data_IF_184104358342
#
_entry.id   IF_184104358342
#
_cell.length_a   1.000
_cell.length_b   1.000
_cell.length_c   1.000
_cell.angle_alpha   90.00
_cell.angle_beta   90.00
_cell.angle_gamma   90.00
#
_symmetry.space_group_name_H-M   'P 1'
#
loop_
_entity.id
_entity.type
_entity.pdbx_description
1 polymer ?
#
# COMPACT_ATOMS: atom_id res chain seq x y z
N UNK A 1 88.33 20.51 -19.99
CA UNK A 1 88.57 20.43 -21.16
C UNK A 1 86.84 21.41 -21.68
N UNK A 2 86.82 22.96 -21.87
CA UNK A 2 85.86 23.53 -23.10
C UNK A 2 84.38 23.45 -22.39
N UNK A 3 84.36 24.76 -21.29
CA UNK A 3 84.19 26.06 -21.74
C UNK A 3 82.78 26.33 -22.64
N UNK A 4 81.79 27.30 -22.08
CA UNK A 4 80.99 28.60 -22.49
C UNK A 4 79.61 28.73 -21.98
N UNK A 5 79.12 29.37 -21.11
CA UNK A 5 78.96 30.90 -20.93
C UNK A 5 77.22 31.26 -21.65
N UNK A 6 76.68 32.20 -21.02
CA UNK A 6 75.67 32.79 -21.47
C UNK A 6 74.10 32.81 -22.17
N UNK A 7 72.85 32.94 -21.79
CA UNK A 7 72.75 34.45 -21.41
C UNK A 7 71.46 34.59 -20.59
N UNK A 8 71.29 35.67 -19.88
CA UNK A 8 69.93 36.04 -19.15
C UNK A 8 69.22 37.00 -19.75
N UNK A 9 68.06 36.61 -20.21
CA UNK A 9 66.84 37.74 -20.50
C UNK A 9 65.26 37.43 -20.04
N UNK A 10 65.01 38.45 -18.73
CA UNK A 10 64.23 38.67 -18.54
C UNK A 10 63.27 39.37 -19.15
N UNK A 11 62.22 38.81 -19.82
CA UNK A 11 61.46 39.93 -20.44
C UNK A 11 60.55 40.60 -19.82
N UNK A 12 60.56 41.66 -19.34
CA UNK A 12 59.75 42.85 -18.60
C UNK A 12 58.61 43.21 -19.96
N UNK A 13 57.32 42.13 -19.27
CA UNK A 13 56.04 42.42 -20.47
C UNK A 13 55.19 43.53 -19.42
N UNK A 14 55.34 44.58 -19.98
CA UNK A 14 55.07 45.96 -19.74
C UNK A 14 53.18 45.77 -19.46
N UNK A 15 53.17 46.49 -18.25
CA UNK A 15 51.88 46.72 -17.68
C UNK A 15 51.41 48.30 -18.86
N UNK A 16 50.69 47.82 -19.86
CA UNK A 16 50.18 49.03 -21.19
C UNK A 16 48.42 48.95 -21.00
N UNK A 17 47.82 48.93 -20.73
CA UNK A 17 46.64 49.89 -20.73
C UNK A 17 45.77 50.20 -19.35
N UNK A 18 45.43 51.21 -19.00
CA UNK A 18 44.46 51.55 -17.66
C UNK A 18 42.56 51.89 -18.49
N UNK A 19 42.93 51.48 -19.85
CA UNK A 19 41.59 51.72 -20.37
C UNK A 19 41.11 50.85 -21.12
N UNK A 20 40.74 49.76 -21.22
CA UNK A 20 40.05 49.03 -21.85
C UNK A 20 38.44 48.74 -21.95
N UNK A 21 38.67 50.03 -22.47
CA UNK A 21 36.58 50.34 -22.46
C UNK A 21 35.90 48.83 -22.73
N UNK A 22 35.52 48.17 -21.99
CA UNK A 22 34.31 47.35 -22.06
C UNK A 22 33.72 47.91 -22.80
N UNK A 23 33.30 47.51 -24.13
CA UNK A 23 31.93 47.76 -25.00
C UNK A 23 30.80 47.97 -24.24
N UNK A 24 30.02 48.68 -24.50
CA UNK A 24 28.15 49.23 -23.79
C UNK A 24 27.88 47.25 -24.40
N UNK A 25 28.03 46.81 -25.29
CA UNK A 25 27.63 45.85 -25.71
C UNK A 25 27.92 44.26 -24.95
N UNK A 26 28.96 44.23 -24.30
CA UNK A 26 29.40 43.44 -23.30
C UNK A 26 29.04 43.34 -22.38
N UNK A 27 29.13 44.29 -21.72
CA UNK A 27 28.59 44.68 -20.25
C UNK A 27 26.67 44.36 -20.32
N UNK A 28 26.55 44.92 -21.23
CA UNK A 28 24.77 44.39 -21.51
C UNK A 28 24.64 43.24 -21.37
N UNK A 29 25.18 42.58 -22.28
CA UNK A 29 25.06 41.12 -22.50
C UNK A 29 25.04 40.13 -21.23
N UNK A 30 26.34 40.84 -20.49
CA UNK A 30 26.90 39.39 -18.72
C UNK A 30 25.35 40.28 -17.75
N UNK A 31 24.91 41.55 -18.20
CA UNK A 31 24.04 41.89 -17.23
C UNK A 31 22.44 41.01 -17.94
N UNK A 32 22.26 40.51 -19.03
CA UNK A 32 21.06 40.26 -19.54
C UNK A 32 21.47 38.65 -18.86
N UNK A 33 22.72 38.06 -18.86
CA UNK A 33 22.96 37.18 -18.38
C UNK A 33 22.75 36.95 -17.01
N UNK A 34 23.30 37.53 -16.62
CA UNK A 34 23.25 37.46 -14.78
C UNK A 34 21.50 37.74 -14.34
N UNK A 35 20.67 38.31 -15.49
CA UNK A 35 19.10 38.75 -14.57
C UNK A 35 18.65 37.63 -15.59
N UNK A 36 19.09 36.53 -16.52
CA UNK A 36 18.17 35.24 -16.79
C UNK A 36 18.71 34.43 -15.97
N UNK A 37 19.82 34.16 -15.13
CA UNK A 37 20.30 33.35 -14.44
C UNK A 37 19.32 33.48 -13.08
N UNK A 38 19.46 35.15 -12.79
CA UNK A 38 18.52 35.20 -11.30
C UNK A 38 16.73 35.16 -11.23
N UNK A 39 16.30 35.18 -12.77
CA UNK A 39 15.17 34.81 -12.67
C UNK A 39 14.83 33.09 -12.81
N UNK A 40 16.00 32.61 -13.39
CA UNK A 40 15.71 31.10 -13.63
C UNK A 40 16.24 30.85 -12.04
N UNK A 41 16.63 31.12 -10.89
CA UNK A 41 17.31 30.87 -9.87
C UNK A 41 15.46 31.38 -8.82
N UNK A 42 14.80 32.28 -9.57
CA UNK A 42 13.54 32.67 -8.62
C UNK A 42 12.61 31.64 -8.91
N UNK A 43 12.97 31.45 -9.97
CA UNK A 43 11.86 29.96 -10.54
C UNK A 43 12.44 28.84 -9.87
N UNK A 44 12.85 28.62 -8.71
CA UNK A 44 13.57 27.82 -7.52
C UNK A 44 11.86 27.08 -7.02
N UNK A 45 11.21 25.81 -7.21
CA UNK A 45 10.64 25.00 -7.00
C UNK A 45 8.54 25.75 -6.58
N UNK A 46 8.33 25.83 -7.75
CA UNK A 46 7.21 25.19 -7.93
C UNK A 46 6.87 23.76 -7.58
N UNK A 47 6.76 23.10 -6.06
CA UNK A 47 6.15 22.11 -5.75
C UNK A 47 4.86 21.40 -6.38
N UNK A 48 5.11 21.09 -7.48
CA UNK A 48 3.78 20.06 -8.33
C UNK A 48 3.62 19.21 -7.20
N UNK A 49 2.34 19.54 -5.97
CA UNK A 49 1.80 18.48 -5.55
C UNK A 49 1.22 17.92 -6.72
N UNK A 50 1.37 16.26 -6.78
CA UNK A 50 0.06 15.89 -7.53
C UNK A 50 -1.26 15.87 -6.59
N UNK A 51 -2.08 16.14 -7.31
CA UNK A 51 -3.50 16.54 -6.46
C UNK A 51 -4.18 15.09 -5.41
N UNK A 52 -4.29 15.45 -4.09
CA UNK A 52 -5.05 14.76 -3.34
C UNK A 52 -6.39 13.87 -4.26
N UNK A 53 -6.10 12.66 -3.76
CA UNK A 53 -7.47 11.73 -4.35
C UNK A 53 -8.27 11.67 -3.38
N UNK A 54 -8.07 12.41 -1.94
CA UNK A 54 -9.54 12.54 -1.12
C UNK A 54 -10.50 13.74 -1.47
N UNK A 55 -11.94 13.28 -1.02
CA UNK A 55 -12.88 13.97 -2.14
C UNK A 55 -12.60 15.64 -1.34
N UNK A 56 -13.39 16.40 -2.09
CA UNK A 56 -13.29 17.56 -1.71
C UNK A 56 -14.58 18.35 -1.31
N UNK A 57 -15.64 17.90 -1.03
CA UNK A 57 -17.15 17.87 -0.58
C UNK A 57 -16.97 18.06 0.99
N UNK A 58 -17.60 18.92 1.57
CA UNK A 58 -17.51 19.56 2.48
C UNK A 58 -18.38 18.66 3.62
N UNK A 59 -18.66 17.19 3.50
CA UNK A 59 -18.92 16.08 4.98
C UNK A 59 -17.68 14.75 4.26
N UNK A 60 -16.84 14.86 3.48
CA UNK A 60 -16.54 13.53 2.83
C UNK A 60 -14.93 13.69 2.94
N UNK A 61 -14.27 14.35 4.03
CA UNK A 61 -13.19 14.67 4.31
C UNK A 61 -12.43 14.62 5.75
N UNK A 62 -13.16 14.51 6.38
CA UNK A 62 -13.05 14.80 8.15
C UNK A 62 -13.25 13.41 8.68
N UNK A 63 -12.44 13.10 9.47
CA UNK A 63 -12.48 12.06 10.76
C UNK A 63 -12.61 12.98 11.82
N UNK A 64 -13.02 12.47 13.18
CA UNK A 64 -13.65 12.93 13.90
C UNK A 64 -12.80 11.83 15.78
N UNK A 65 -11.94 12.75 16.68
CA UNK A 65 -11.82 12.19 17.92
C UNK A 65 -12.62 13.12 18.84
N UNK A 66 -12.63 12.82 20.01
CA UNK A 66 -13.32 13.56 20.82
C UNK A 66 -12.65 14.51 22.00
N UNK A 67 -10.91 14.09 21.71
CA UNK A 67 -9.63 14.86 22.51
C UNK A 67 -10.01 16.23 21.08
N UNK A 68 -9.07 15.88 20.10
CA UNK A 68 -8.85 16.89 19.44
C UNK A 68 -9.54 17.09 18.24
N UNK A 69 -10.97 16.55 18.38
CA UNK A 69 -12.04 17.01 17.21
C UNK A 69 -11.88 16.51 16.15
N UNK A 70 -12.10 17.65 14.78
CA UNK A 70 -11.90 17.33 13.66
C UNK A 70 -11.01 17.10 13.34
N UNK A 71 -10.54 16.23 12.02
CA UNK A 71 -9.31 16.25 11.31
C UNK A 71 -9.12 16.39 9.87
N UNK A 72 -9.00 17.03 9.30
CA UNK A 72 -9.13 17.37 8.14
C UNK A 72 -8.04 16.66 7.02
N UNK A 73 -8.92 15.51 6.20
CA UNK A 73 -8.05 14.95 5.42
C UNK A 73 -7.74 15.49 4.16
N UNK A 74 -7.87 16.92 3.89
CA UNK A 74 -8.21 17.34 2.39
C UNK A 74 -7.10 18.26 2.36
N UNK A 75 -7.28 19.53 3.23
CA UNK A 75 -6.43 20.87 3.40
C UNK A 75 -5.49 21.30 2.93
N UNK A 76 -4.72 19.48 2.88
CA UNK A 76 -3.05 19.97 3.50
C UNK A 76 -3.20 19.73 1.75
N UNK A 77 -3.61 19.34 0.99
CA UNK A 77 -3.85 18.56 -0.10
C UNK A 77 -2.16 17.70 -0.82
N UNK A 78 -1.76 16.88 0.09
CA UNK A 78 -0.97 16.36 0.60
C UNK A 78 -1.00 14.72 0.53
N UNK A 79 -2.33 14.24 0.44
CA UNK A 79 -2.62 12.64 1.11
C UNK A 79 -2.91 11.79 -0.27
N UNK A 80 -2.54 10.88 -0.61
CA UNK A 80 -2.57 10.13 -1.57
C UNK A 80 -3.09 8.45 -1.05
N UNK A 81 -4.23 8.24 -0.95
CA UNK A 81 -3.77 6.78 -1.05
C UNK A 81 -3.96 5.68 -2.12
N UNK A 82 -3.10 4.74 -2.40
CA UNK A 82 -2.42 4.29 -3.22
C UNK A 82 -2.81 2.70 -2.70
N UNK A 83 -2.85 1.50 -3.43
CA UNK A 83 -3.27 0.20 -3.38
C UNK A 83 -1.51 0.03 -2.49
N UNK A 84 -0.89 0.34 -1.98
CA UNK A 84 0.21 0.11 -0.92
C UNK A 84 0.55 0.68 0.34
N UNK A 85 -0.17 1.93 0.14
CA UNK A 85 0.39 3.41 1.55
C UNK A 85 -1.03 4.05 0.90
N UNK A 86 -0.50 4.83 2.50
CA UNK A 86 -1.20 6.29 2.54
C UNK A 86 0.09 6.88 2.04
N UNK A 87 -0.18 8.40 1.70
CA UNK A 87 1.22 9.22 1.88
C UNK A 87 0.50 10.79 2.44
N UNK A 88 1.67 11.58 2.64
CA UNK A 88 0.74 12.78 3.20
C UNK A 88 0.78 12.91 4.77
N UNK A 89 -0.34 14.30 4.95
CA UNK A 89 -0.86 14.14 6.21
C UNK A 89 -1.47 15.37 6.12
N UNK A 90 -2.75 14.77 7.45
CA UNK A 90 -3.73 15.21 7.89
C UNK A 90 -3.86 16.41 8.60
N UNK A 91 -4.57 17.64 8.50
CA UNK A 91 -4.42 19.03 9.22
C UNK A 91 -5.37 18.38 10.44
N UNK A 92 -5.45 19.03 11.71
CA UNK A 92 -6.54 18.65 13.13
C UNK A 92 -5.31 20.43 13.93
N UNK A 93 -6.67 20.52 15.07
CA UNK A 93 -6.09 21.14 16.02
C UNK A 93 -5.21 20.93 17.04
N UNK A 94 -4.32 19.26 16.88
CA UNK A 94 -3.33 19.24 17.54
C UNK A 94 -1.96 18.77 16.41
N UNK A 95 -1.78 20.05 15.17
CA UNK A 95 -0.81 19.89 14.44
C UNK A 95 -1.37 18.54 13.54
N UNK A 96 -0.50 18.20 12.61
CA UNK A 96 -0.19 17.55 11.38
C UNK A 96 -0.19 15.83 11.84
N UNK A 97 -1.42 15.25 11.52
CA UNK A 97 -1.19 13.91 11.42
C UNK A 97 -0.38 12.82 10.38
N UNK A 98 0.45 12.61 10.63
CA UNK A 98 1.63 12.50 9.04
C UNK A 98 1.29 10.54 9.31
N UNK A 99 0.83 10.39 7.40
CA UNK A 99 0.28 8.83 7.34
C UNK A 99 1.45 8.23 6.92
N UNK A 100 3.17 8.66 6.48
CA UNK A 100 4.03 7.88 6.55
C UNK A 100 5.25 9.15 6.62
N UNK A 101 6.63 8.04 6.70
CA UNK A 101 7.46 9.03 7.08
C UNK A 101 7.93 9.69 5.57
N UNK A 102 7.77 9.56 4.83
CA UNK A 102 8.42 9.85 3.25
C UNK A 102 7.95 11.57 3.35
N UNK A 103 7.04 11.76 3.57
CA UNK A 103 5.84 12.69 3.04
C UNK A 103 5.41 13.28 4.27
N UNK A 104 5.91 14.21 5.50
CA UNK A 104 5.38 14.96 6.65
C UNK A 104 5.70 16.03 6.05
N UNK A 105 4.97 17.21 6.88
CA UNK A 105 5.09 18.48 6.86
C UNK A 105 6.37 19.00 6.67
N UNK A 106 7.13 18.58 7.19
CA UNK A 106 9.03 19.03 7.42
C UNK A 106 9.88 17.78 6.19
N UNK A 107 9.36 16.86 5.44
CA UNK A 107 9.36 16.15 4.47
C UNK A 107 9.99 14.76 4.60
N UNK A 108 10.99 14.30 3.91
CA UNK A 108 11.10 12.72 3.77
C UNK A 108 11.86 12.76 5.78
N UNK A 109 11.52 11.78 6.78
CA UNK A 109 12.09 11.46 7.64
C UNK A 109 12.37 9.82 7.74
N UNK A 110 12.48 9.11 6.95
CA UNK A 110 12.48 7.89 7.02
C UNK A 110 13.99 7.58 7.01
N UNK A 111 14.75 8.13 7.04
CA UNK A 111 16.45 8.11 7.69
C UNK A 111 16.36 7.94 9.30
N UNK A 112 15.25 8.38 9.93
CA UNK A 112 15.11 8.51 11.62
C UNK A 112 14.00 7.23 11.62
N UNK A 113 13.06 7.39 11.28
CA UNK A 113 12.16 6.77 12.03
C UNK A 113 11.06 6.08 10.23
N UNK A 114 10.85 4.82 10.27
CA UNK A 114 10.25 4.25 9.33
C UNK A 114 8.86 3.46 8.92
N UNK A 115 8.27 4.59 9.47
CA UNK A 115 6.50 4.64 9.71
C UNK A 115 5.77 4.52 8.05
N UNK A 116 4.91 3.90 8.06
CA UNK A 116 3.41 3.89 7.00
C UNK A 116 2.87 3.95 7.48
N UNK A 117 1.28 4.13 7.39
CA UNK A 117 0.04 3.24 7.05
C UNK A 117 -0.13 2.55 5.75
N UNK A 118 -0.16 1.49 5.64
CA UNK A 118 -0.09 0.37 4.71
C UNK A 118 -1.45 0.53 4.04
N UNK A 119 -1.94 0.33 2.85
CA UNK A 119 -3.29 -0.33 2.23
C UNK A 119 -2.65 -2.01 1.88
N UNK A 120 -3.34 -2.87 1.66
CA UNK A 120 -3.32 -3.94 1.55
C UNK A 120 -3.79 -4.15 -0.50
N UNK A 121 -3.93 -3.69 -0.49
CA UNK A 121 -4.89 -2.98 -2.13
C UNK A 121 -6.19 -3.60 -2.08
N UNK A 122 -6.83 -4.08 -0.57
CA UNK A 122 -8.03 -4.57 -1.28
C UNK A 122 -8.91 -3.24 -0.23
N UNK A 123 -7.59 -2.56 0.49
CA UNK A 123 -8.64 -1.26 1.41
C UNK A 123 -8.03 -1.51 2.98
N UNK A 124 -7.95 -2.77 3.21
CA UNK A 124 -7.57 -2.84 4.54
C UNK A 124 -6.65 -2.45 5.08
N UNK A 125 -6.14 -0.91 5.79
CA UNK A 125 -5.07 -0.68 6.59
C UNK A 125 -4.58 -1.20 7.62
N UNK A 126 -2.93 -0.86 7.80
CA UNK A 126 -2.53 -1.33 8.76
C UNK A 126 -1.08 -0.06 8.88
N UNK A 127 -0.81 -0.45 9.86
CA UNK A 127 0.81 0.70 9.99
C UNK A 127 0.12 1.07 10.68
N UNK A 128 1.16 2.67 10.63
CA UNK A 128 1.53 3.50 11.71
C UNK A 128 1.16 4.81 11.30
N UNK A 129 0.48 5.89 12.03
CA UNK A 129 0.35 6.95 11.87
C UNK A 129 1.36 7.82 13.02
N UNK A 130 1.91 9.46 12.73
CA UNK A 130 2.63 9.84 13.36
C UNK A 130 1.91 11.10 13.65
N UNK A 131 1.52 11.75 15.16
CA UNK A 131 1.59 13.06 15.51
C UNK A 131 2.62 13.40 16.34
N UNK A 132 3.29 14.93 16.25
CA UNK A 132 4.48 15.43 17.32
C UNK A 132 3.98 15.63 18.67
N UNK A 133 2.31 15.72 19.33
CA UNK A 133 2.00 16.34 20.16
C UNK A 133 1.35 14.84 21.17
N UNK A 134 0.55 13.59 20.28
CA UNK A 134 0.43 12.89 20.83
C UNK A 134 0.42 11.09 19.79
N UNK A 135 1.67 11.40 19.50
CA UNK A 135 2.50 10.20 18.98
C UNK A 135 1.75 9.04 18.38
N UNK A 136 2.03 7.92 18.20
CA UNK A 136 1.81 7.28 17.25
C UNK A 136 0.65 6.42 17.37
N UNK A 137 -0.40 6.43 16.05
CA UNK A 137 -1.65 6.04 15.77
C UNK A 137 -1.87 4.65 14.84
N UNK A 138 -2.34 3.83 15.22
CA UNK A 138 -2.56 2.49 15.18
C UNK A 138 -3.77 2.45 13.97
N UNK A 139 -3.50 1.93 12.75
CA UNK A 139 -4.57 1.68 11.87
C UNK A 139 -5.21 0.01 11.94
N UNK A 140 -4.50 -0.51 12.89
CA UNK A 140 -4.90 -2.13 12.96
C UNK A 140 -4.36 -2.84 14.19
N UNK A 141 -5.45 -3.11 14.79
CA UNK A 141 -4.70 -4.19 16.00
C UNK A 141 -3.85 -4.69 16.23
N UNK A 142 -3.69 -5.51 15.16
CA UNK A 142 -2.31 -6.30 14.84
C UNK A 142 -0.65 -5.48 15.13
N UNK A 143 -0.82 -4.50 15.11
CA UNK A 143 0.12 -3.30 14.95
C UNK A 143 0.83 -3.30 16.43
N UNK A 144 0.60 -3.44 17.75
CA UNK A 144 0.74 -3.03 19.04
C UNK A 144 0.93 -4.52 19.50
N UNK A 145 -0.20 -5.44 19.60
CA UNK A 145 0.06 -6.79 20.24
C UNK A 145 -0.77 -7.41 19.33
N UNK A 146 -0.43 -8.90 19.13
CA UNK A 146 -1.38 -9.88 18.63
C UNK A 146 -2.41 -10.13 19.40
N UNK A 147 -1.90 -10.14 20.99
CA UNK A 147 -3.50 -10.36 21.92
C UNK A 147 -4.63 -8.63 22.11
N UNK A 148 -3.83 -8.03 21.71
CA UNK A 148 -5.32 -6.78 21.55
C UNK A 148 -6.56 -6.92 20.62
N UNK A 149 -6.02 -7.59 19.82
CA UNK A 149 -7.33 -8.16 18.65
C UNK A 149 -8.21 -8.92 19.89
N UNK A 150 -7.61 -9.57 20.69
CA UNK A 150 -8.71 -10.12 21.05
C UNK A 150 -9.61 -9.81 22.16
N UNK A 151 -8.96 -8.37 22.72
CA UNK A 151 -9.68 -7.55 23.31
C UNK A 151 -10.49 -6.50 22.51
N UNK A 152 -9.79 -5.75 21.74
CA UNK A 152 -10.87 -5.37 20.37
C UNK A 152 -10.44 -5.09 18.83
N UNK A 153 -10.77 -5.76 18.68
CA UNK A 153 -10.50 -5.94 17.00
C UNK A 153 -10.89 -5.15 16.20
N UNK A 154 -10.27 -4.13 15.73
CA UNK A 154 -10.16 -3.34 14.78
C UNK A 154 -8.81 -2.71 14.19
N UNK A 155 -9.45 -2.36 12.37
CA UNK A 155 -8.87 -2.31 11.71
C UNK A 155 -9.52 -1.28 10.97
N UNK A 156 -8.89 -0.17 10.44
CA UNK A 156 -9.63 1.01 9.20
C UNK A 156 -9.44 0.53 7.94
N UNK A 157 -10.63 0.08 7.30
CA UNK A 157 -10.63 0.18 5.66
C UNK A 157 -11.43 0.21 5.17
N UNK A 158 -11.13 0.97 3.59
CA UNK A 158 -11.72 1.97 2.45
C UNK A 158 -12.49 0.80 1.64
N UNK A 159 -13.82 1.11 2.01
CA UNK A 159 -14.74 0.49 1.17
C UNK A 159 -14.58 0.18 -0.29
N UNK A 160 -14.39 -0.69 -0.88
CA UNK A 160 -14.00 -0.95 -2.30
C UNK A 160 -14.46 -0.56 -3.53
N UNK A 161 -16.14 -0.09 -3.02
CA UNK A 161 -16.95 0.28 -4.13
C UNK A 161 -17.24 2.15 -4.03
N UNK A 162 -17.20 2.70 -3.07
CA UNK A 162 -17.00 4.41 -2.71
C UNK A 162 -16.30 4.82 -2.30
N UNK A 163 -14.78 4.10 -1.73
CA UNK A 163 -13.85 4.84 -1.03
C UNK A 163 -13.75 5.44 0.34
N UNK A 164 -15.08 5.00 0.51
CA UNK A 164 -14.90 5.39 1.91
C UNK A 164 -14.09 4.55 2.91
N UNK A 165 -13.84 5.38 4.12
CA UNK A 165 -13.24 4.99 5.29
C UNK A 165 -13.95 4.27 6.29
N UNK A 166 -14.04 3.74 6.69
CA UNK A 166 -14.24 2.92 7.62
C UNK A 166 -13.70 2.22 8.70
N UNK A 167 -14.67 2.03 10.37
CA UNK A 167 -13.71 1.80 11.73
C UNK A 167 -13.28 2.85 12.41
N UNK A 168 -12.26 2.10 13.05
CA UNK A 168 -11.13 3.43 14.21
C UNK A 168 -10.00 3.13 13.77
N UNK A 169 -8.78 4.40 13.80
CA UNK A 169 -7.92 4.05 14.87
C UNK A 169 -7.57 4.07 15.65
N UNK A 170 -6.37 3.94 16.50
CA UNK A 170 -6.33 3.68 17.73
C UNK A 170 -5.18 4.47 18.28
N UNK A 171 -5.10 5.88 19.39
CA UNK A 171 -4.07 6.59 19.26
C UNK A 171 -4.05 6.48 21.28
N UNK A 172 -2.95 5.69 22.15
CA UNK A 172 -2.71 5.76 23.39
C UNK A 172 -3.11 6.64 24.27
N UNK A 173 -3.32 8.41 23.69
CA UNK A 173 -4.06 9.29 24.76
C UNK A 173 -5.01 9.70 24.29
N UNK A 174 -5.29 10.15 23.04
CA UNK A 174 -6.13 10.98 22.49
C UNK A 174 -7.53 9.69 22.28
N UNK A 175 -7.43 8.19 22.26
CA UNK A 175 -8.38 7.25 21.98
C UNK A 175 -8.43 7.01 20.59
N UNK A 176 -9.82 6.19 20.09
CA UNK A 176 -10.35 6.32 19.15
C UNK A 176 -10.70 7.35 17.92
N UNK A 177 -10.36 7.18 17.02
CA UNK A 177 -10.41 8.22 15.46
C UNK A 177 -11.19 7.43 15.20
N UNK A 178 -12.22 8.16 14.84
CA UNK A 178 -13.54 7.60 13.78
C UNK A 178 -13.61 7.99 12.37
N UNK A 179 -13.61 7.23 11.17
CA UNK A 179 -13.34 7.80 9.83
C UNK A 179 -14.93 8.30 9.32
N UNK A 180 -16.02 7.80 10.36
CA UNK A 180 -17.08 8.38 9.39
C UNK A 180 -18.46 8.06 10.22
N UNK A 181 -19.18 8.21 10.28
CA UNK A 181 -20.12 9.25 11.07
C UNK A 181 -21.26 7.91 11.96
N UNK A 182 -20.94 7.06 11.05
CA UNK A 182 -21.94 5.52 10.85
C UNK A 182 -21.36 4.92 12.13
N UNK A 183 -20.30 4.77 12.43
CA UNK A 183 -19.33 4.17 13.48
C UNK A 183 -19.92 3.90 14.62
N UNK A 184 -20.46 5.60 15.52
CA UNK A 184 -21.42 5.88 16.59
C UNK A 184 -22.30 6.38 16.17
N UNK A 185 -23.25 6.53 15.34
CA UNK A 185 -24.72 7.37 15.04
C UNK A 185 -24.31 8.94 14.61
N UNK A 186 -25.39 9.03 13.41
CA UNK A 186 -24.53 10.24 11.80
C UNK A 186 -26.18 11.40 12.91
N UNK A 187 -25.28 12.09 14.39
CA UNK A 187 -25.93 12.70 14.42
C UNK A 187 -25.59 14.27 12.98
N UNK A 188 -24.48 14.08 12.98
CA UNK A 188 -23.67 14.94 12.04
C UNK A 188 -22.94 14.09 10.96
N UNK A 189 -23.18 14.71 9.51
CA UNK A 189 -22.84 13.47 8.11
C UNK A 189 -21.31 13.87 8.37
N UNK A 190 -20.44 12.54 8.80
CA UNK A 190 -19.09 12.92 7.99
C UNK A 190 -18.44 11.78 7.67
N UNK A 191 -17.18 12.21 6.81
CA UNK A 191 -16.56 10.38 6.12
C UNK A 191 -15.03 10.99 5.79
N UNK A 192 -14.22 10.18 5.83
CA UNK A 192 -13.25 10.14 5.05
C UNK A 192 -12.98 9.61 3.32
N UNK A 193 -13.50 10.18 2.60
CA UNK A 193 -13.66 9.24 0.98
C UNK A 193 -12.36 9.73 0.50
N UNK A 194 -12.07 8.53 -0.58
CA UNK A 194 -10.91 9.14 -1.20
C UNK A 194 -11.56 8.24 -2.58
N UNK A 195 -11.03 8.93 -3.59
CA UNK A 195 -11.60 8.23 -5.14
C UNK A 195 -10.53 7.03 -5.35
N UNK A 196 -9.29 6.63 -4.98
CA UNK A 196 -9.20 5.36 -4.76
C UNK A 196 -10.02 4.44 -4.19
N UNK A 197 -10.15 3.17 -5.34
CA UNK A 197 -10.87 1.96 -5.03
C UNK A 197 -9.98 0.85 -5.13
N UNK A 198 -10.69 -0.30 -4.65
CA UNK A 198 -9.71 -1.61 -4.47
C UNK A 198 -9.90 -1.83 -6.46
N UNK A 199 -8.60 -1.97 -7.06
CA UNK A 199 -8.81 -2.68 -8.29
C UNK A 199 -8.70 -4.19 -8.32
N UNK A 200 -8.38 -4.81 -6.75
CA UNK A 200 -8.23 -5.78 -7.02
C UNK A 200 -9.27 -6.52 -7.34
N UNK A 201 -9.29 -7.60 -8.90
CA UNK A 201 -10.38 -8.28 -9.43
C UNK A 201 -9.90 -9.22 -9.11
N UNK A 202 -11.03 -10.63 -8.66
CA UNK A 202 -11.41 -12.06 -8.66
C UNK A 202 -11.92 -12.35 -9.25
N UNK A 203 -11.31 -13.99 -9.75
CA UNK A 203 -12.49 -14.95 -10.55
C UNK A 203 -11.86 -15.99 -10.35
N UNK A 204 -12.95 -17.01 -10.06
CA UNK A 204 -12.48 -18.58 -9.73
C UNK A 204 -13.21 -19.48 -10.94
N UNK A 205 -12.55 -20.97 -10.67
CA UNK A 205 -12.59 -21.66 -12.16
C UNK A 205 -13.57 -23.17 -11.19
N UNK A 206 -13.83 -23.75 -10.79
CA UNK A 206 -14.73 -24.88 -10.74
C UNK A 206 -13.76 -26.03 -11.54
N UNK A 207 -13.67 -27.24 -11.32
CA UNK A 207 -12.90 -28.51 -11.97
C UNK A 207 -14.31 -29.20 -12.03
N UNK A 208 -13.87 -29.92 -13.08
CA UNK A 208 -14.92 -31.30 -13.42
C UNK A 208 -14.87 -31.98 -11.86
N UNK A 209 -15.55 -33.12 -11.90
CA UNK A 209 -15.98 -34.24 -10.81
C UNK A 209 -14.71 -35.19 -11.14
N UNK A 210 -13.85 -35.23 -10.13
CA UNK A 210 -13.37 -36.61 -10.44
C UNK A 210 -13.46 -37.71 -9.20
N UNK A 211 -13.23 -38.57 -9.64
CA UNK A 211 -13.64 -40.31 -9.05
C UNK A 211 -12.49 -41.22 -8.90
N UNK A 212 -12.09 -40.96 -7.25
CA UNK A 212 -10.70 -41.85 -6.53
C UNK A 212 -10.56 -43.14 -6.73
N UNK A 213 -12.22 -44.02 -7.24
CA UNK A 213 -12.18 -45.06 -7.79
C UNK A 213 -12.02 -46.30 -5.95
N UNK A 214 -12.19 -45.06 -4.94
CA UNK A 214 -12.60 -45.88 -3.79
C UNK A 214 -13.84 -46.30 -3.24
N UNK A 215 -14.51 -47.42 -3.57
CA UNK A 215 -15.73 -47.53 -3.15
C UNK A 215 -16.43 -47.24 -1.93
N UNK A 216 -15.38 -47.46 -0.93
CA UNK A 216 -15.63 -47.01 0.43
C UNK A 216 -15.44 -45.81 0.59
N UNK A 217 -15.19 -44.85 -0.18
CA UNK A 217 -14.43 -43.59 0.35
C UNK A 217 -12.73 -43.61 0.32
N UNK A 218 -12.28 -42.76 -0.01
CA UNK A 218 -10.54 -42.61 0.08
C UNK A 218 -10.72 -41.13 1.13
N UNK A 219 -9.66 -41.35 1.97
CA UNK A 219 -9.00 -39.81 2.94
C UNK A 219 -8.21 -38.68 2.05
N UNK A 220 -8.25 -37.61 1.79
CA UNK A 220 -7.89 -36.47 1.11
C UNK A 220 -6.38 -36.04 1.76
N UNK A 221 -5.75 -36.12 1.39
CA UNK A 221 -4.47 -35.77 2.12
C UNK A 221 -3.21 -34.52 1.88
N UNK A 222 -3.32 -33.86 0.53
CA UNK A 222 -2.76 -32.63 0.57
C UNK A 222 -3.35 -32.21 -1.13
N UNK A 223 -3.20 -30.97 -1.09
CA UNK A 223 -3.39 -30.20 -2.17
C UNK A 223 -1.58 -29.57 -2.56
N UNK A 224 -1.93 -29.81 -4.07
CA UNK A 224 -0.16 -29.10 -4.57
C UNK A 224 -1.24 -28.20 -5.81
N UNK A 225 -0.51 -26.87 -6.38
CA UNK A 225 -0.51 -26.40 -7.60
C UNK A 225 0.60 -26.01 -8.47
N UNK A 226 0.46 -26.04 -9.48
CA UNK A 226 1.85 -25.70 -10.39
C UNK A 226 1.44 -24.47 -10.80
N UNK A 227 2.44 -23.37 -11.23
CA UNK A 227 2.51 -22.17 -12.03
C UNK A 227 2.88 -20.92 -11.71
N UNK A 228 2.58 -19.69 -11.49
CA UNK A 228 3.26 -18.70 -11.36
C UNK A 228 2.21 -17.70 -10.01
N UNK A 229 2.94 -17.10 -9.18
CA UNK A 229 2.49 -16.15 -8.47
C UNK A 229 3.42 -15.30 -8.46
N UNK A 230 3.04 -13.61 -8.82
CA UNK A 230 3.59 -12.65 -8.64
C UNK A 230 3.58 -12.19 -7.47
N UNK A 231 4.65 -10.97 -7.32
CA UNK A 231 4.22 -10.21 -5.71
C UNK A 231 2.88 -9.64 -5.97
N UNK A 232 2.23 -9.75 -4.29
CA UNK A 232 0.57 -9.31 -4.70
C UNK A 232 -0.29 -9.83 -5.17
N UNK A 233 -0.35 -10.66 -5.72
CA UNK A 233 -1.07 -11.55 -6.24
C UNK A 233 -1.68 -12.67 -5.14
N UNK A 234 -2.82 -13.77 -4.52
CA UNK A 234 -3.00 -14.62 -4.48
C UNK A 234 -3.66 -15.82 -4.99
N UNK A 235 -3.47 -16.95 -4.54
CA UNK A 235 -4.19 -18.42 -5.03
C UNK A 235 -5.18 -18.61 -3.88
N UNK A 236 -6.51 -19.41 -4.38
CA UNK A 236 -6.94 -20.03 -3.18
C UNK A 236 -7.37 -20.82 -3.59
N UNK A 237 -7.05 -22.24 -2.88
CA UNK A 237 -7.86 -23.22 -3.09
C UNK A 237 -9.20 -23.93 -2.12
N UNK A 238 -10.12 -24.30 -2.37
CA UNK A 238 -10.87 -24.95 -1.73
C UNK A 238 -11.37 -26.06 -2.70
N UNK A 239 -11.69 -27.06 -1.52
CA UNK A 239 -12.12 -28.80 -1.44
C UNK A 239 -13.56 -29.28 -1.71
N UNK A 240 -14.18 -29.44 -2.72
CA UNK A 240 -15.46 -30.36 -2.21
C UNK A 240 -15.11 -31.84 -2.35
N UNK A 241 -16.09 -32.55 -1.08
CA UNK A 241 -15.96 -33.89 -1.17
C UNK A 241 -17.47 -34.56 -1.52
N UNK A 242 -17.61 -35.47 -1.71
CA UNK A 242 -19.25 -36.40 -1.99
C UNK A 242 -18.96 -37.55 -2.41
N UNK A 243 -19.75 -38.36 -1.57
CA UNK A 243 -20.20 -40.00 -1.93
C UNK A 243 -21.20 -40.13 -3.05
N UNK A 244 -21.68 -39.06 -3.78
CA UNK A 244 -22.39 -39.06 -4.77
C UNK A 244 -21.86 -38.57 -5.77
N UNK A 245 -21.63 -38.78 -7.19
CA UNK A 245 -21.24 -38.41 -8.20
C UNK A 245 -22.16 -36.69 -9.27
N UNK A 246 -23.58 -36.57 -8.09
CA UNK A 246 -24.51 -35.50 -8.59
C UNK A 246 -23.63 -34.12 -7.40
N UNK A 247 -22.67 -34.70 -6.48
CA UNK A 247 -22.72 -33.90 -5.28
C UNK A 247 -23.63 -34.05 -4.30
N UNK A 248 -24.51 -33.24 -2.98
CA UNK A 248 -23.93 -31.76 -2.97
C UNK A 248 -22.43 -31.48 -3.12
N UNK A 249 -21.88 -30.31 -3.62
CA UNK A 249 -20.57 -29.74 -3.91
C UNK A 249 -20.12 -28.52 -3.04
N UNK A 250 -20.06 -28.74 -2.09
CA UNK A 250 -19.64 -27.29 -0.90
C UNK A 250 -18.08 -27.55 -0.93
N UNK A 251 -17.59 -26.06 -1.61
CA UNK A 251 -16.87 -25.89 -1.80
C UNK A 251 -15.91 -25.72 0.59
N UNK A 252 -14.87 -25.93 0.39
CA UNK A 252 -14.49 -25.66 1.62
C UNK A 252 -12.94 -25.31 2.08
N UNK A 253 -12.69 -23.89 2.13
CA UNK A 253 -11.03 -23.79 3.28
C UNK A 253 -10.38 -24.94 4.14
N UNK A 254 -9.76 -24.25 4.24
CA UNK A 254 -8.72 -24.79 5.81
C UNK A 254 -9.57 -25.36 7.37
N UNK A 255 -10.80 -23.96 7.30
CA UNK A 255 -11.44 -23.64 8.35
C UNK A 255 -12.98 -24.77 8.33
N UNK A 256 -13.21 -25.41 7.05
CA UNK A 256 -14.49 -25.92 6.46
C UNK A 256 -15.39 -25.15 6.40
N UNK A 257 -15.20 -23.66 6.15
CA UNK A 257 -16.02 -22.37 5.83
C UNK A 257 -15.82 -22.55 4.30
N UNK A 258 -17.19 -21.98 3.62
CA UNK A 258 -16.33 -21.12 2.19
C UNK A 258 -16.15 -19.98 2.07
N UNK A 259 -15.94 -19.45 3.44
CA UNK A 259 -14.72 -18.24 3.51
C UNK A 259 -13.39 -18.29 3.03
N UNK A 260 -12.41 -19.76 3.44
CA UNK A 260 -11.23 -19.66 3.48
C UNK A 260 -10.98 -20.54 2.27
N UNK A 261 -9.49 -20.81 2.57
CA UNK A 261 -8.76 -21.16 1.61
C UNK A 261 -7.66 -21.75 1.98
N UNK A 262 -7.23 -22.94 1.17
CA UNK A 262 -6.49 -23.48 1.52
C UNK A 262 -5.53 -22.91 0.55
N UNK A 263 -4.51 -22.18 1.20
CA UNK A 263 -3.42 -21.23 0.85
C UNK A 263 -1.85 -21.85 0.72
N UNK A 264 -1.16 -21.73 -0.44
CA UNK A 264 -0.21 -22.34 -0.69
C UNK A 264 0.73 -21.85 -1.81
N UNK A 265 2.00 -21.76 -1.49
CA UNK A 265 2.34 -20.83 -3.03
C UNK A 265 2.55 -22.03 -4.04
N UNK A 266 2.96 -21.86 -5.22
CA UNK A 266 3.43 -22.54 -6.29
C UNK A 266 4.27 -23.46 -5.85
N UNK A 267 3.71 -24.93 -6.32
CA UNK A 267 4.69 -26.11 -6.30
C UNK A 267 5.45 -26.82 -4.62
N UNK A 268 4.24 -26.19 -3.44
CA UNK A 268 4.37 -26.27 -2.04
C UNK A 268 3.18 -27.32 -1.70
N UNK A 269 3.24 -27.84 -1.05
CA UNK A 269 2.02 -29.07 -0.88
C UNK A 269 1.26 -28.37 0.73
N UNK A 270 0.21 -28.73 0.22
CA UNK A 270 -0.80 -28.04 1.93
C UNK A 270 -1.54 -28.81 2.43
N UNK A 271 -0.98 -29.35 3.74
CA UNK A 271 -2.47 -30.58 3.91
C UNK A 271 -3.53 -30.39 4.17
N UNK A 272 -4.95 -30.88 3.96
CA UNK A 272 -6.00 -30.91 3.78
C UNK A 272 -6.61 -31.24 5.43
N UNK A 273 -7.58 -30.79 5.33
CA UNK A 273 -8.28 -30.95 6.78
C UNK A 273 -8.85 -32.52 6.84
N UNK A 274 -7.99 -33.53 7.53
CA UNK A 274 -8.72 -34.86 7.92
C UNK A 274 -9.70 -35.01 8.12
N UNK A 275 -10.31 -34.59 8.92
CA UNK A 275 -11.68 -34.87 9.13
C UNK A 275 -12.96 -33.78 8.32
N UNK A 276 -12.56 -33.27 7.27
CA UNK A 276 -13.46 -32.25 6.92
C UNK A 276 -13.34 -33.28 5.01
N UNK A 277 -12.21 -34.08 5.03
CA UNK A 277 -12.42 -34.63 3.51
C UNK A 277 -11.74 -36.06 3.63
N UNK A 278 -12.73 -37.35 4.43
CA UNK A 278 -12.44 -38.32 4.92
C UNK A 278 -13.79 -39.22 4.40
N UNK A 279 -12.94 -40.28 3.96
CA UNK A 279 -14.51 -41.54 3.27
C UNK A 279 -15.19 -40.59 2.66
N UNK A 280 -14.65 -40.09 1.05
CA UNK A 280 -15.58 -39.42 0.20
C UNK A 280 -14.90 -39.98 -0.98
N UNK A 281 -15.64 -40.88 -1.84
CA UNK A 281 -15.60 -41.43 -3.08
C UNK A 281 -14.66 -39.82 -4.19
N UNK A 282 -16.06 -38.94 -4.27
CA UNK A 282 -16.11 -38.34 -5.67
C UNK A 282 -15.06 -36.52 -4.80
N UNK A 283 -14.59 -35.61 -5.63
CA UNK A 283 -14.37 -34.64 -5.49
C UNK A 283 -14.19 -33.57 -6.50
N UNK A 284 -14.74 -32.47 -6.56
CA UNK A 284 -14.08 -31.32 -7.24
C UNK A 284 -13.17 -30.48 -6.62
N UNK A 285 -12.40 -29.54 -6.75
CA UNK A 285 -11.68 -28.53 -6.48
C UNK A 285 -12.29 -26.65 -7.18
N UNK A 286 -12.08 -25.67 -6.42
CA UNK A 286 -12.16 -24.68 -6.92
C UNK A 286 -10.96 -23.80 -7.10
N UNK A 287 -10.25 -23.13 -7.63
CA UNK A 287 -9.02 -22.28 -8.16
C UNK A 287 -9.99 -20.83 -7.51
N UNK A 288 -9.61 -19.91 -6.65
CA UNK A 288 -9.83 -18.47 -6.76
C UNK A 288 -8.38 -17.82 -7.33
N UNK A 289 -8.49 -16.86 -8.25
CA UNK A 289 -7.25 -16.03 -8.30
C UNK A 289 -7.52 -14.65 -8.27
N UNK A 290 -6.88 -13.99 -7.02
CA UNK A 290 -6.93 -12.59 -6.82
C UNK A 290 -5.65 -12.08 -7.30
N UNK A 291 -5.88 -11.04 -8.49
CA UNK A 291 -4.36 -9.92 -8.97
C UNK A 291 -4.26 -9.14 -7.94
N UNK A 292 -3.07 -8.15 -8.64
CA UNK A 292 -2.36 -7.60 -7.51
C UNK A 292 -3.49 -6.54 -7.40
N UNK A 293 -3.04 -5.29 -6.20
CA UNK A 293 -3.49 -4.59 -6.04
C UNK A 293 -3.41 -3.18 -6.63
N UNK A 294 -3.19 -3.75 -7.72
CA UNK A 294 -2.84 -2.41 -8.73
C UNK A 294 -3.40 -2.47 -9.85
N UNK A 295 -4.44 -4.21 -9.81
CA UNK A 295 -5.07 -4.97 -11.00
C UNK A 295 -4.25 -5.03 -12.40
N UNK A 296 -2.82 -5.05 -12.33
CA UNK A 296 -1.70 -5.42 -13.41
C UNK A 296 -1.15 -6.82 -13.58
N UNK A 297 -1.48 -6.92 -12.72
CA UNK A 297 -0.74 -8.79 -12.56
C UNK A 297 -1.87 -9.34 -11.83
N UNK A 298 -1.73 -11.23 -12.68
CA UNK A 298 -2.25 -12.20 -12.18
C UNK A 298 -1.48 -13.49 -11.70
N UNK A 299 -1.71 -13.90 -10.77
CA UNK A 299 -1.26 -15.37 -10.81
C UNK A 299 -2.04 -16.28 -12.04
N UNK A 300 -0.85 -17.28 -12.16
CA UNK A 300 -1.42 -18.42 -13.22
C UNK A 300 -1.33 -19.53 -12.84
N UNK A 301 -2.31 -20.61 -12.56
CA UNK A 301 -2.30 -21.47 -12.14
C UNK A 301 -2.33 -22.74 -13.28
N UNK A 302 -1.57 -23.85 -13.48
CA UNK A 302 -1.23 -24.23 -15.01
C UNK A 302 -1.83 -25.70 -14.33
N UNK A 303 -1.74 -26.24 -13.18
CA UNK A 303 -1.84 -27.62 -12.53
C UNK A 303 -2.25 -27.53 -10.85
N UNK A 304 -3.39 -28.56 -10.72
CA UNK A 304 -3.64 -28.71 -9.40
C UNK A 304 -3.59 -30.10 -9.17
N UNK A 305 -2.75 -30.80 -7.93
CA UNK A 305 -2.50 -31.98 -7.70
C UNK A 305 -3.54 -32.63 -5.84
N UNK A 306 -3.95 -33.23 -6.40
CA UNK A 306 -4.63 -33.59 -5.23
C UNK A 306 -4.26 -35.20 -4.43
N UNK A 307 -3.92 -35.19 -3.78
CA UNK A 307 -3.03 -36.50 -2.86
C UNK A 307 -4.31 -37.49 -1.83
N UNK A 308 -4.13 -38.56 -2.47
CA UNK A 308 -5.01 -39.20 -1.80
C UNK A 308 -4.87 -40.75 -1.21
N UNK A 309 -5.66 -41.23 -0.65
CA UNK A 309 -5.03 -42.77 0.18
C UNK A 309 -6.45 -42.98 0.30
N UNK A 310 -6.31 -44.86 -0.14
CA UNK A 310 -7.64 -45.69 0.53
C UNK A 310 -8.02 -45.67 1.51
#
# INVERSE_FOLDING_TARGET
>A
MYTAQHFLILETGRLSDPHAKISSNRVARIFLFLGMCLVMLVLSSARVHASTNISSSTTEHWAWNDLIGWIDFYNTNSITVSSQKLTGYASSSAGDISLNCASTRIGNVCGTSNYSVRNDGSGNLSGWGWNDQYGWISFDCHNVTSSDCLTSNYQTWINSTNGVFNNYAWNDIVGWISFNCANHGCGFQYSVITSWIATTTFGYLDSTIFDTGVASGAQFNSVLWHGNQPLGTSVGLQLATSNSSSGPWLYAGSDGTSNTYYTAGADISTPLGYAMHNNFRYFRYRVTLTSNTSGTLSARVDDVVINWSP
#
